data_IF_991184856818
#
_entry.id   IF_991184856818
#
_cell.length_a   1.000
_cell.length_b   1.000
_cell.length_c   1.000
_cell.angle_alpha   90.00
_cell.angle_beta   90.00
_cell.angle_gamma   90.00
#
_symmetry.space_group_name_H-M   'P 1'
#
loop_
_entity.id
_entity.type
_entity.pdbx_description
1 polymer ?
#
# COMPACT_ATOMS: atom_id res chain seq x y z
N UNK A 1 -29.03 -15.74 -36.45
CA UNK A 1 -27.87 -14.40 -35.73
C UNK A 1 -28.19 -13.04 -36.42
N UNK A 2 -28.20 -12.35 -36.13
CA UNK A 2 -28.52 -11.11 -36.06
C UNK A 2 -27.15 -10.51 -35.73
N UNK A 3 -27.79 -8.66 -36.85
CA UNK A 3 -26.89 -8.04 -37.30
C UNK A 3 -26.90 -6.80 -36.07
N UNK A 4 -25.28 -6.45 -35.58
CA UNK A 4 -25.37 -4.88 -35.15
C UNK A 4 -24.73 -4.14 -36.07
N UNK A 5 -25.79 -3.32 -35.83
CA UNK A 5 -25.22 -1.90 -37.15
C UNK A 5 -24.46 -0.70 -36.13
N UNK A 6 -23.75 -0.64 -36.36
CA UNK A 6 -22.93 1.08 -35.60
C UNK A 6 -23.00 1.82 -36.91
N UNK A 7 -23.97 2.97 -36.34
CA UNK A 7 -24.26 4.02 -37.20
C UNK A 7 -23.44 5.18 -37.12
N UNK A 8 -21.99 4.81 -37.06
CA UNK A 8 -21.43 6.17 -36.53
C UNK A 8 -20.57 6.26 -38.57
N UNK A 9 -19.88 7.15 -38.77
CA UNK A 9 -20.08 8.31 -40.08
C UNK A 9 -20.19 7.12 -41.55
N UNK A 10 -19.79 5.52 -41.43
CA UNK A 10 -19.97 4.68 -42.13
C UNK A 10 -20.34 3.18 -41.40
N UNK A 11 -21.87 3.22 -42.02
CA UNK A 11 -22.45 2.11 -41.41
C UNK A 11 -22.43 0.88 -41.62
N UNK A 12 -21.23 0.34 -40.48
CA UNK A 12 -20.94 -0.88 -40.30
C UNK A 12 -22.12 -1.92 -39.60
N UNK A 13 -22.37 -2.63 -40.42
CA UNK A 13 -23.21 -4.21 -39.84
C UNK A 13 -22.28 -5.19 -39.45
N UNK A 14 -22.26 -5.63 -38.59
CA UNK A 14 -21.36 -6.32 -37.92
C UNK A 14 -22.74 -8.11 -37.79
N UNK A 15 -21.88 -8.93 -37.57
CA UNK A 15 -23.02 -10.28 -37.39
C UNK A 15 -22.55 -10.59 -36.00
N UNK A 16 -23.39 -10.89 -35.20
CA UNK A 16 -23.31 -11.72 -33.84
C UNK A 16 -22.57 -13.22 -33.93
N UNK A 17 -21.33 -13.55 -33.36
CA UNK A 17 -20.99 -15.24 -33.30
C UNK A 17 -21.72 -16.10 -32.37
N UNK A 18 -22.93 -15.97 -31.92
CA UNK A 18 -24.09 -16.66 -31.50
C UNK A 18 -24.99 -15.94 -30.94
N UNK A 19 -26.42 -16.61 -30.82
CA UNK A 19 -27.73 -16.28 -30.14
C UNK A 19 -27.40 -15.55 -28.72
N UNK A 20 -27.50 -14.23 -28.61
CA UNK A 20 -27.03 -13.69 -27.09
C UNK A 20 -25.74 -13.11 -26.93
N UNK A 21 -25.09 -13.14 -27.78
CA UNK A 21 -23.92 -12.67 -27.70
C UNK A 21 -23.78 -11.28 -27.40
N UNK A 22 -22.92 -10.51 -26.68
CA UNK A 22 -23.07 -9.38 -26.10
C UNK A 22 -22.74 -8.09 -27.33
N UNK A 23 -23.07 -7.10 -27.05
CA UNK A 23 -22.57 -6.05 -28.34
C UNK A 23 -21.11 -5.86 -28.08
N UNK A 24 -20.50 -6.11 -27.59
CA UNK A 24 -19.30 -6.03 -26.71
C UNK A 24 -18.43 -7.12 -27.57
N UNK A 25 -18.49 -8.38 -27.14
CA UNK A 25 -18.06 -9.78 -28.15
C UNK A 25 -18.31 -9.26 -29.61
N UNK A 26 -19.41 -8.82 -30.25
CA UNK A 26 -19.72 -8.76 -31.57
C UNK A 26 -18.61 -7.58 -31.77
N UNK A 27 -18.18 -6.63 -31.40
CA UNK A 27 -17.17 -5.40 -31.79
C UNK A 27 -16.27 -6.12 -31.86
N UNK A 28 -15.44 -6.74 -31.04
CA UNK A 28 -14.19 -6.88 -30.56
C UNK A 28 -13.79 -7.71 -31.66
N UNK A 29 -14.92 -8.97 -31.90
CA UNK A 29 -14.70 -10.08 -33.07
C UNK A 29 -14.44 -9.73 -34.52
N UNK A 30 -14.70 -8.02 -34.68
CA UNK A 30 -14.65 -7.73 -35.63
C UNK A 30 -13.68 -6.67 -36.00
N UNK A 31 -12.65 -6.39 -34.70
CA UNK A 31 -12.21 -5.22 -34.49
C UNK A 31 -12.39 -3.85 -34.41
N UNK A 32 -13.98 -3.97 -34.08
CA UNK A 32 -14.76 -2.75 -33.73
C UNK A 32 -14.23 -1.91 -33.18
N UNK A 33 -13.56 -0.39 -32.86
CA UNK A 33 -13.09 -0.02 -31.87
C UNK A 33 -14.36 0.25 -30.96
N UNK A 34 -14.64 -0.25 -29.79
CA UNK A 34 -15.43 0.27 -28.75
C UNK A 34 -14.45 0.38 -27.55
N UNK A 35 -15.20 1.31 -26.86
CA UNK A 35 -14.12 1.51 -25.55
C UNK A 35 -14.71 0.50 -24.42
N UNK A 36 -13.83 0.11 -23.37
CA UNK A 36 -14.11 -1.02 -22.79
C UNK A 36 -12.80 -1.18 -21.56
N UNK A 37 -12.87 0.06 -21.10
CA UNK A 37 -11.83 0.13 -20.15
C UNK A 37 -11.60 -0.65 -18.83
N UNK A 38 -12.67 -1.77 -18.28
CA UNK A 38 -13.00 -2.39 -16.97
C UNK A 38 -12.77 -3.85 -17.69
N UNK A 39 -12.15 -4.45 -18.99
CA UNK A 39 -12.55 -5.48 -19.87
C UNK A 39 -13.84 -6.08 -20.25
N UNK A 40 -14.64 -5.00 -20.24
CA UNK A 40 -16.46 -5.56 -20.35
C UNK A 40 -17.08 -6.17 -19.12
N UNK A 41 -16.43 -5.95 -17.44
CA UNK A 41 -16.92 -6.30 -16.44
C UNK A 41 -17.85 -5.61 -15.87
N UNK A 42 -18.45 -4.23 -16.34
CA UNK A 42 -19.60 -3.87 -15.79
C UNK A 42 -18.68 -2.65 -14.73
N UNK A 43 -17.64 -2.47 -14.37
CA UNK A 43 -16.86 -1.64 -13.89
C UNK A 43 -16.72 -0.33 -14.30
N UNK A 44 -16.77 0.30 -15.58
CA UNK A 44 -16.82 1.61 -15.68
C UNK A 44 -18.29 1.39 -17.03
N UNK A 45 -18.27 2.57 -17.54
CA UNK A 45 -19.47 3.36 -18.44
C UNK A 45 -18.97 3.53 -19.69
N UNK A 46 -17.37 3.52 -20.05
CA UNK A 46 -16.78 3.82 -21.33
C UNK A 46 -17.19 2.85 -22.43
N UNK A 47 -18.17 1.41 -22.43
CA UNK A 47 -18.73 0.87 -23.61
C UNK A 47 -20.35 1.32 -24.36
N UNK A 48 -20.51 2.66 -22.89
CA UNK A 48 -22.17 2.48 -23.37
C UNK A 48 -22.23 2.88 -25.12
N UNK A 49 -23.78 2.44 -25.54
CA UNK A 49 -23.58 2.72 -26.82
C UNK A 49 -24.98 3.23 -26.66
N UNK A 50 -25.61 4.05 -27.24
CA UNK A 50 -26.79 4.78 -27.70
C UNK A 50 -27.94 3.84 -28.79
N UNK A 51 -28.72 2.83 -28.51
CA UNK A 51 -29.51 1.72 -29.14
C UNK A 51 -30.94 2.80 -29.82
N UNK A 52 -30.57 3.04 -31.02
CA UNK A 52 -31.24 3.89 -32.25
C UNK A 52 -32.60 3.04 -32.91
N UNK A 53 -32.18 1.91 -33.03
CA UNK A 53 -33.26 1.07 -33.46
C UNK A 53 -32.79 -0.77 -32.85
N UNK A 54 -34.47 -1.29 -32.73
CA UNK A 54 -34.30 -2.81 -31.95
C UNK A 54 -34.07 -2.73 -30.45
N UNK A 55 -34.81 -2.18 -29.83
CA UNK A 55 -34.51 -2.38 -28.20
C UNK A 55 -35.16 -3.68 -27.70
N UNK A 56 -36.32 -3.85 -28.22
CA UNK A 56 -37.13 -5.20 -28.18
C UNK A 56 -36.14 -6.35 -28.16
N UNK A 57 -35.45 -6.08 -28.96
CA UNK A 57 -34.10 -7.24 -29.94
C UNK A 57 -32.98 -7.45 -28.50
N UNK A 58 -32.99 -6.85 -27.40
CA UNK A 58 -31.89 -6.65 -26.45
C UNK A 58 -32.33 -7.13 -25.06
N UNK A 59 -31.35 -8.32 -24.62
CA UNK A 59 -31.65 -8.45 -23.18
C UNK A 59 -32.28 -7.30 -22.32
N UNK A 60 -33.16 -8.02 -21.12
CA UNK A 60 -33.09 -6.85 -20.02
C UNK A 60 -32.10 -6.49 -19.15
N UNK A 61 -31.85 -5.30 -18.79
CA UNK A 61 -30.37 -4.84 -17.93
C UNK A 61 -30.52 -5.93 -16.49
N UNK A 62 -29.34 -6.35 -16.67
CA UNK A 62 -29.12 -7.67 -15.85
C UNK A 62 -28.51 -6.45 -14.62
N UNK A 63 -28.35 -6.72 -13.34
CA UNK A 63 -28.46 -6.41 -11.67
C UNK A 63 -27.23 -5.23 -12.08
N UNK A 64 -25.55 -5.30 -12.93
CA UNK A 64 -24.79 -5.11 -13.03
C UNK A 64 -25.48 -3.17 -13.37
N UNK A 65 -26.05 -3.62 -14.88
CA UNK A 65 -26.15 -2.79 -15.89
C UNK A 65 -27.23 -1.60 -15.22
N UNK A 66 -28.38 -2.21 -14.31
CA UNK A 66 -29.72 -1.56 -13.94
C UNK A 66 -29.07 -0.68 -12.91
N UNK A 67 -28.05 -1.04 -12.11
CA UNK A 67 -27.82 -0.24 -10.86
C UNK A 67 -27.03 0.90 -11.49
N UNK A 68 -26.12 1.01 -12.70
CA UNK A 68 -25.61 1.81 -13.25
C UNK A 68 -26.25 2.94 -13.87
N UNK A 69 -27.53 2.56 -14.50
CA UNK A 69 -28.51 3.18 -15.26
C UNK A 69 -29.44 4.02 -14.23
N UNK A 70 -29.56 3.16 -13.13
CA UNK A 70 -30.53 4.08 -12.10
C UNK A 70 -29.41 5.08 -11.22
N UNK A 71 -28.77 4.64 -10.75
CA UNK A 71 -27.29 5.99 -10.53
C UNK A 71 -27.37 7.19 -11.58
N UNK A 72 -27.22 7.17 -12.61
CA UNK A 72 -26.76 8.08 -13.44
C UNK A 72 -28.29 8.49 -14.06
N UNK A 73 -29.55 7.96 -14.11
CA UNK A 73 -30.48 8.34 -14.31
C UNK A 73 -30.59 8.13 -15.96
N UNK A 74 -29.98 6.80 -16.58
CA UNK A 74 -29.81 6.62 -18.28
C UNK A 74 -31.56 5.75 -18.83
N UNK A 75 -31.96 6.63 -19.87
CA UNK A 75 -32.91 6.10 -20.32
C UNK A 75 -32.51 4.49 -20.92
N UNK A 76 -33.98 3.65 -21.21
CA UNK A 76 -33.94 2.43 -21.99
C UNK A 76 -32.82 1.81 -23.04
N UNK A 77 -32.55 3.34 -23.82
CA UNK A 77 -31.88 3.32 -24.95
C UNK A 77 -30.30 3.38 -24.81
N UNK A 78 -29.73 3.96 -23.62
CA UNK A 78 -28.73 3.99 -23.64
C UNK A 78 -28.04 2.29 -22.49
N UNK A 79 -27.55 1.85 -23.42
CA UNK A 79 -27.13 0.47 -22.74
C UNK A 79 -24.99 0.55 -22.64
N UNK A 80 -25.23 -0.20 -21.94
CA UNK A 80 -23.68 -1.08 -21.71
C UNK A 80 -23.65 -2.09 -22.77
N UNK A 81 -22.70 -1.87 -23.80
CA UNK A 81 -22.39 -2.96 -24.25
C UNK A 81 -21.67 -4.61 -24.08
N UNK A 82 -20.92 -4.19 -23.09
CA UNK A 82 -20.63 -5.54 -22.29
C UNK A 82 -21.57 -6.30 -21.51
N UNK A 83 -22.89 -6.03 -21.52
CA UNK A 83 -23.54 -6.80 -20.47
C UNK A 83 -24.72 -6.63 -21.30
N UNK A 84 -25.25 -5.45 -22.36
CA UNK A 84 -26.67 -5.89 -23.10
C UNK A 84 -26.32 -7.26 -24.03
N UNK A 85 -26.94 -8.41 -24.01
CA UNK A 85 -26.89 -9.44 -24.91
C UNK A 85 -28.08 -8.79 -26.15
N UNK A 86 -27.66 -9.69 -27.71
CA UNK A 86 -28.55 -9.58 -28.68
C UNK A 86 -29.02 -10.90 -29.33
N UNK A 87 -30.44 -10.62 -29.53
CA UNK A 87 -31.06 -11.60 -30.39
C UNK A 87 -32.14 -11.32 -31.77
N UNK A 88 -31.81 -9.99 -31.88
CA UNK A 88 -32.56 -9.81 -33.19
C UNK A 88 -31.60 -8.69 -33.48
N UNK A 89 -31.97 -8.29 -35.17
CA UNK A 89 -31.41 -7.00 -35.62
C UNK A 89 -31.15 -5.98 -34.63
N UNK A 90 -30.27 -5.12 -34.56
CA UNK A 90 -30.21 -3.51 -34.04
C UNK A 90 -29.43 -2.51 -34.72
N UNK A 91 -29.97 -1.38 -34.44
CA UNK A 91 -29.06 -0.22 -34.73
C UNK A 91 -28.68 0.55 -33.45
N UNK A 92 -27.11 1.05 -33.96
CA UNK A 92 -27.47 2.20 -32.67
C UNK A 92 -25.52 2.85 -33.09
N UNK A 93 -25.71 3.88 -31.55
CA UNK A 93 -24.34 4.54 -32.49
C UNK A 93 -23.20 4.49 -31.15
N UNK A 94 -22.13 4.65 -31.05
CA UNK A 94 -21.07 5.37 -30.12
C UNK A 94 -21.68 5.93 -29.50
N UNK A 95 -21.61 6.15 -27.63
CA UNK A 95 -21.86 7.60 -27.09
C UNK A 95 -20.36 8.64 -26.87
N UNK A 96 -19.07 7.50 -26.91
CA UNK A 96 -17.73 7.65 -26.86
C UNK A 96 -17.17 7.87 -28.24
N UNK A 97 -17.04 9.02 -29.33
CA UNK A 97 -16.58 9.17 -30.82
C UNK A 97 -15.31 9.88 -31.12
N UNK A 98 -14.64 10.24 -30.16
CA UNK A 98 -13.48 11.11 -30.15
C UNK A 98 -11.99 9.85 -30.97
N UNK A 99 -11.89 10.53 -32.02
CA UNK A 99 -10.54 9.94 -32.57
C UNK A 99 -9.19 9.61 -31.88
N UNK A 100 -8.98 10.87 -30.87
CA UNK A 100 -8.12 11.05 -29.75
C UNK A 100 -8.34 9.74 -28.81
N UNK A 101 -9.47 9.62 -28.47
CA UNK A 101 -9.59 8.60 -27.39
C UNK A 101 -9.24 7.10 -28.03
N UNK A 102 -9.79 7.07 -29.42
CA UNK A 102 -9.54 5.63 -30.24
C UNK A 102 -8.00 5.46 -30.22
N UNK A 103 -6.92 6.06 -29.88
CA UNK A 103 -5.48 5.74 -30.08
C UNK A 103 -5.33 5.43 -28.68
N UNK A 104 -5.81 5.89 -27.87
CA UNK A 104 -5.82 5.26 -26.57
C UNK A 104 -6.19 3.62 -26.13
N UNK A 105 -7.25 3.21 -27.08
CA UNK A 105 -7.26 2.11 -26.74
C UNK A 105 -6.81 0.91 -27.38
N UNK A 106 -5.78 1.65 -29.07
CA UNK A 106 -5.22 0.52 -29.92
C UNK A 106 -3.63 0.62 -29.83
N UNK A 107 -2.91 1.70 -28.82
CA UNK A 107 -1.28 1.26 -29.15
C UNK A 107 -1.18 1.12 -27.63
N UNK A 108 -2.31 0.98 -26.56
CA UNK A 108 -1.79 0.90 -25.07
C UNK A 108 -1.99 -0.64 -24.84
N UNK A 109 -2.53 -1.38 -25.26
CA UNK A 109 -2.93 -2.93 -25.63
C UNK A 109 -2.57 -3.80 -24.64
N UNK A 110 -1.17 -3.94 -24.94
CA UNK A 110 -0.23 -4.33 -24.95
C UNK A 110 1.03 -3.83 -23.58
N UNK A 111 1.46 -3.00 -23.11
CA UNK A 111 1.92 -2.65 -21.92
C UNK A 111 1.76 -1.72 -21.02
N UNK A 112 0.86 -1.00 -21.11
CA UNK A 112 0.21 -0.15 -19.90
C UNK A 112 -0.95 -0.82 -19.33
N UNK A 113 -0.57 -0.67 -17.75
CA UNK A 113 -1.62 -1.01 -16.94
C UNK A 113 -2.74 0.28 -16.91
N UNK A 114 -3.69 0.09 -17.62
CA UNK A 114 -4.94 0.80 -17.73
C UNK A 114 -5.90 1.29 -16.50
N UNK A 115 -5.20 0.65 -15.07
CA UNK A 115 -5.57 0.52 -14.05
C UNK A 115 -5.98 -0.63 -13.37
N UNK A 116 -5.14 -1.42 -12.45
CA UNK A 116 -5.61 -2.41 -11.82
C UNK A 116 -6.61 -2.36 -10.70
N UNK A 117 -7.67 -2.73 -10.54
CA UNK A 117 -8.48 -2.74 -9.11
C UNK A 117 -7.88 -3.50 -8.11
N UNK A 118 -7.80 -3.24 -6.90
CA UNK A 118 -6.85 -3.70 -5.99
C UNK A 118 -7.44 -3.06 -4.38
N UNK A 119 -7.27 -3.76 -3.35
CA UNK A 119 -7.60 -3.86 -1.74
C UNK A 119 -6.33 -3.31 -1.54
N UNK A 120 -6.30 -1.82 -1.34
CA UNK A 120 -5.36 -1.07 -0.32
C UNK A 120 -5.81 -0.02 1.23
N UNK A 121 -4.76 0.20 1.83
CA UNK A 121 -5.21 0.75 2.44
C UNK A 121 -4.25 2.33 2.46
N UNK A 122 -5.31 3.77 2.11
CA UNK A 122 -5.13 4.89 1.90
C UNK A 122 -4.38 5.26 3.12
N UNK A 123 -3.13 6.27 3.15
CA UNK A 123 -2.78 7.15 4.33
C UNK A 123 -2.84 8.46 3.65
N UNK A 124 -3.34 9.31 4.43
CA UNK A 124 -3.01 11.17 4.27
C UNK A 124 -2.40 11.50 5.33
N UNK A 125 -1.26 12.34 5.13
CA UNK A 125 -0.77 12.79 6.21
C UNK A 125 -0.77 14.57 6.22
N UNK A 126 -0.96 15.17 6.84
CA UNK A 126 -0.54 16.78 6.83
C UNK A 126 0.30 17.49 8.13
N UNK A 127 0.79 18.31 7.93
CA UNK A 127 1.44 19.17 8.75
C UNK A 127 0.76 19.79 9.67
N UNK A 128 0.42 19.62 10.85
CA UNK A 128 -0.03 20.43 11.87
C UNK A 128 1.03 22.47 11.67
N UNK A 129 0.24 23.31 11.32
CA UNK A 129 0.41 24.57 11.72
C UNK A 129 1.81 24.96 10.87
N UNK A 130 2.01 23.83 9.80
CA UNK A 130 2.73 24.39 8.87
C UNK A 130 2.70 25.66 7.98
N UNK A 131 1.69 26.36 7.88
CA UNK A 131 1.78 27.97 7.88
C UNK A 131 1.97 28.71 8.33
N UNK A 132 1.81 28.72 9.69
CA UNK A 132 2.54 29.54 10.72
C UNK A 132 4.04 29.27 10.73
N UNK A 133 5.03 27.96 10.13
CA UNK A 133 6.20 27.76 9.65
C UNK A 133 7.14 28.81 8.88
N UNK A 134 6.00 28.78 7.84
CA UNK A 134 6.38 29.49 6.16
C UNK A 134 6.52 30.97 6.70
N UNK A 135 5.24 31.15 6.86
CA UNK A 135 5.33 32.91 7.28
C UNK A 135 6.28 33.26 8.28
N UNK A 136 7.02 32.67 9.23
CA UNK A 136 8.79 33.04 9.97
C UNK A 136 9.41 32.05 9.55
N UNK A 137 9.98 32.23 8.70
CA UNK A 137 10.89 31.43 8.15
C UNK A 137 11.43 31.83 6.25
N UNK A 138 12.49 31.63 6.17
CA UNK A 138 12.97 31.98 4.93
C UNK A 138 12.88 30.99 3.94
N UNK A 139 12.52 31.74 2.54
CA UNK A 139 11.99 30.35 1.48
C UNK A 139 12.85 29.19 1.44
N UNK A 140 14.22 29.43 1.84
CA UNK A 140 15.18 28.09 1.15
C UNK A 140 15.19 27.47 2.81
N UNK A 141 15.10 27.77 3.95
CA UNK A 141 15.19 27.14 5.41
C UNK A 141 13.65 26.12 5.39
N UNK A 142 12.26 27.04 4.65
CA UNK A 142 11.21 25.65 4.27
C UNK A 142 11.57 24.63 3.15
N UNK A 143 11.70 24.69 2.39
CA UNK A 143 12.50 23.83 1.37
C UNK A 143 13.09 22.72 2.23
N UNK A 144 13.98 23.02 2.79
CA UNK A 144 15.42 22.13 3.63
C UNK A 144 14.78 21.43 4.45
N UNK A 145 13.63 22.21 5.24
CA UNK A 145 12.93 21.47 6.69
C UNK A 145 11.92 20.61 5.82
N UNK A 146 11.32 20.98 4.94
CA UNK A 146 9.81 19.88 4.00
C UNK A 146 10.74 18.99 3.56
N UNK A 147 11.86 19.05 3.05
CA UNK A 147 12.76 17.99 2.16
C UNK A 147 12.70 17.02 3.21
N UNK A 148 13.64 17.46 4.63
CA UNK A 148 13.93 16.45 5.40
C UNK A 148 12.83 15.66 6.05
N UNK A 149 11.65 16.84 6.20
CA UNK A 149 10.47 16.25 7.06
C UNK A 149 9.81 14.94 5.57
N UNK A 150 9.91 15.09 4.85
CA UNK A 150 8.91 13.95 4.09
C UNK A 150 10.08 13.02 3.49
N UNK A 151 11.67 13.30 3.90
CA UNK A 151 12.37 11.97 3.81
C UNK A 151 12.29 11.24 4.95
N UNK A 152 12.22 11.97 6.48
CA UNK A 152 11.81 11.07 8.17
C UNK A 152 10.64 10.40 7.31
N UNK A 153 9.17 10.92 7.33
CA UNK A 153 8.36 10.58 7.41
C UNK A 153 7.86 9.35 6.20
N UNK A 154 8.41 9.84 5.20
CA UNK A 154 8.25 7.96 4.27
C UNK A 154 8.68 7.32 4.56
N UNK A 155 10.37 7.09 5.54
CA UNK A 155 10.58 6.34 5.20
C UNK A 155 9.99 5.02 5.97
N UNK A 156 8.82 5.19 7.26
CA UNK A 156 8.21 4.48 7.73
C UNK A 156 7.04 3.64 7.20
N UNK A 157 6.80 4.29 6.05
CA UNK A 157 5.97 3.68 5.13
C UNK A 157 6.77 2.97 3.94
N UNK A 158 7.81 3.02 3.90
CA UNK A 158 8.44 2.43 3.01
C UNK A 158 8.99 0.46 3.41
N UNK A 159 9.56 0.94 4.94
CA UNK A 159 9.59 0.29 5.65
C UNK A 159 9.04 -0.60 5.97
N UNK A 160 7.86 -0.36 6.15
CA UNK A 160 6.28 -1.32 6.67
C UNK A 160 5.25 -1.78 5.01
N UNK A 161 5.85 -1.79 3.93
CA UNK A 161 5.79 -2.41 2.25
C UNK A 161 4.66 -1.51 1.80
N UNK A 162 4.18 -0.14 2.04
CA UNK A 162 3.39 1.03 1.81
C UNK A 162 4.26 1.64 0.53
N UNK A 163 4.30 2.42 -0.36
CA UNK A 163 4.75 3.18 -1.78
C UNK A 163 4.07 4.56 -1.52
N UNK A 164 4.34 5.44 -1.37
CA UNK A 164 4.92 7.30 -1.39
C UNK A 164 3.89 7.16 -3.21
N UNK A 165 2.46 7.93 -2.82
CA UNK A 165 2.12 8.22 -4.22
C UNK A 165 2.57 9.63 -4.13
N UNK A 166 2.58 10.72 -4.15
CA UNK A 166 2.76 12.13 -4.12
C UNK A 166 2.82 12.91 -3.02
N UNK A 167 3.56 13.69 -2.77
CA UNK A 167 3.74 14.87 -1.78
C UNK A 167 2.72 15.66 -2.72
N UNK A 168 1.51 16.45 -1.38
CA UNK A 168 0.82 17.34 -1.85
C UNK A 168 0.65 18.45 -1.11
N UNK A 169 1.26 19.50 -1.65
CA UNK A 169 1.34 20.53 -0.37
C UNK A 169 2.44 20.42 0.42
N UNK A 170 2.53 20.11 1.66
CA UNK A 170 2.68 20.02 2.85
C UNK A 170 2.67 18.44 3.29
N UNK A 171 1.44 17.71 2.66
CA UNK A 171 1.62 16.34 3.16
C UNK A 171 1.84 15.99 2.22
N UNK A 172 1.51 14.31 2.68
CA UNK A 172 1.60 12.90 1.85
C UNK A 172 1.03 11.68 1.49
N UNK A 173 0.95 11.80 0.09
CA UNK A 173 -0.28 10.68 0.08
C UNK A 173 0.97 9.31 -0.40
N UNK A 174 0.21 7.97 0.26
CA UNK A 174 0.31 7.07 0.33
C UNK A 174 -0.19 6.08 0.83
N UNK A 175 0.07 4.55 -0.24
CA UNK A 175 -0.84 4.00 0.40
C UNK A 175 -0.37 2.27 0.05
N UNK A 176 -1.16 1.32 0.57
CA UNK A 176 -0.38 0.14 1.19
C UNK A 176 -1.24 -1.00 0.45
N UNK A 177 -0.62 -1.20 -0.87
CA UNK A 177 -1.32 -2.17 -1.67
C UNK A 177 -1.58 -3.80 -0.94
N UNK A 178 -2.43 -4.21 -0.78
CA UNK A 178 -2.93 -5.90 -0.34
C UNK A 178 -2.04 -6.93 -1.33
N UNK A 179 -0.89 -7.50 -1.02
CA UNK A 179 -0.19 -8.36 -2.14
C UNK A 179 -0.63 -9.54 -2.35
N UNK A 180 -0.51 -10.79 -3.33
CA UNK A 180 -1.17 -12.02 -3.37
C UNK A 180 -2.19 -12.28 -3.27
N UNK A 181 -3.28 -11.23 -4.40
CA UNK A 181 -4.60 -11.66 -4.60
C UNK A 181 -4.97 -12.58 -5.16
N UNK A 182 -4.13 -13.21 -5.95
CA UNK A 182 -4.29 -14.78 -6.55
C UNK A 182 -4.36 -16.12 -5.33
N UNK A 183 -3.59 -15.90 -4.57
CA UNK A 183 -3.10 -17.04 -3.33
C UNK A 183 -4.08 -16.96 -2.24
N UNK A 184 -4.46 -15.12 -2.05
CA UNK A 184 -5.14 -14.37 -1.31
C UNK A 184 -6.75 -14.96 -1.43
N UNK A 185 -6.90 -15.35 -2.61
CA UNK A 185 -8.50 -15.26 -3.18
C UNK A 185 -8.86 -17.48 -2.69
N UNK A 186 -7.91 -17.74 -2.55
CA UNK A 186 -8.21 -19.42 -2.72
C UNK A 186 -9.20 -19.87 -1.37
N UNK A 187 -9.43 -18.94 -0.29
CA UNK A 187 -10.53 -19.13 0.81
C UNK A 187 -10.70 -17.41 1.19
N UNK A 188 -11.92 -17.22 1.82
CA UNK A 188 -12.41 -16.00 2.74
C UNK A 188 -11.66 -15.80 3.82
N UNK A 189 -10.65 -16.90 4.70
CA UNK A 189 -10.17 -16.84 5.76
C UNK A 189 -8.60 -15.91 5.06
N UNK A 190 -7.83 -16.46 4.20
CA UNK A 190 -6.86 -16.23 3.86
C UNK A 190 -7.18 -14.45 2.97
N UNK A 191 -8.25 -14.54 2.77
CA UNK A 191 -8.34 -12.41 2.22
C UNK A 191 -8.66 -12.23 3.42
N UNK A 192 -9.18 -12.27 4.28
CA UNK A 192 -8.94 -11.73 5.72
C UNK A 192 -8.44 -11.54 6.27
N UNK A 193 -6.93 -12.66 6.37
CA UNK A 193 -5.85 -12.34 7.18
C UNK A 193 -4.85 -11.23 6.37
N UNK A 194 -5.32 -11.37 4.99
CA UNK A 194 -4.43 -10.56 3.93
C UNK A 194 -4.68 -9.29 4.58
N UNK A 195 -5.86 -8.85 4.70
CA UNK A 195 -6.51 -7.41 4.64
C UNK A 195 -6.41 -6.75 6.19
N UNK A 196 -6.17 -7.90 7.00
CA UNK A 196 -5.87 -7.58 8.52
C UNK A 196 -4.71 -7.08 8.63
N UNK A 197 -3.60 -8.40 7.86
CA UNK A 197 -1.99 -7.41 7.92
C UNK A 197 -1.53 -6.75 7.09
N UNK A 198 -2.60 -5.89 6.09
CA UNK A 198 -2.20 -4.71 5.10
C UNK A 198 -2.86 -3.84 5.85
N UNK A 199 -3.90 -3.99 7.01
CA UNK A 199 -4.38 -2.75 7.65
C UNK A 199 -2.71 -2.58 8.76
N UNK A 200 -2.64 -3.52 9.81
CA UNK A 200 -1.54 -3.97 10.44
C UNK A 200 -0.37 -2.93 10.10
N UNK A 201 0.15 -3.25 8.62
CA UNK A 201 1.65 -2.79 8.03
C UNK A 201 1.44 -0.99 8.04
N UNK A 202 -0.38 -0.83 7.61
CA UNK A 202 -0.61 1.18 7.37
C UNK A 202 -0.67 1.17 8.94
N UNK A 203 -0.71 1.20 10.12
CA UNK A 203 -0.72 1.58 11.40
C UNK A 203 0.72 1.27 11.89
N UNK A 204 1.42 0.61 11.68
CA UNK A 204 2.68 0.36 12.26
C UNK A 204 3.32 1.78 11.10
N UNK A 205 3.54 1.68 10.31
CA UNK A 205 3.82 2.89 9.41
C UNK A 205 3.87 4.67 10.40
N UNK A 206 2.20 4.69 10.51
CA UNK A 206 1.93 5.92 11.32
C UNK A 206 2.30 5.75 12.74
N UNK A 207 2.40 4.97 13.42
CA UNK A 207 3.04 4.74 14.74
C UNK A 207 4.19 5.32 14.72
N UNK A 208 5.01 4.35 13.93
CA UNK A 208 6.59 4.90 13.50
C UNK A 208 6.98 6.70 13.39
N UNK A 209 6.01 6.78 11.96
CA UNK A 209 5.76 8.33 11.91
C UNK A 209 5.91 8.97 13.47
N UNK A 210 5.22 8.96 13.78
CA UNK A 210 5.49 9.26 15.13
C UNK A 210 6.56 9.49 16.29
N UNK A 211 7.09 8.13 16.15
CA UNK A 211 8.03 8.17 16.41
C UNK A 211 9.60 9.16 16.30
N UNK A 212 9.36 9.02 14.88
CA UNK A 212 10.53 9.76 13.83
C UNK A 212 10.14 11.11 13.97
N UNK A 213 8.95 11.52 14.07
CA UNK A 213 8.94 13.10 14.58
C UNK A 213 9.30 13.66 16.02
N UNK A 214 9.49 12.74 16.42
CA UNK A 214 9.72 13.05 18.00
C UNK A 214 11.32 13.48 18.02
N UNK A 215 11.88 12.42 17.25
CA UNK A 215 13.65 12.60 16.93
C UNK A 215 14.01 13.61 15.58
N UNK A 216 12.87 14.10 14.93
CA UNK A 216 12.69 15.43 13.61
C UNK A 216 12.95 16.22 14.74
N UNK A 217 11.90 16.58 16.00
CA UNK A 217 11.42 17.78 16.54
C UNK A 217 12.67 17.82 17.45
N UNK A 218 13.20 17.12 17.93
CA UNK A 218 14.21 17.61 19.16
C UNK A 218 15.45 18.18 18.02
N UNK A 219 15.91 18.15 16.45
CA UNK A 219 16.72 18.59 15.69
C UNK A 219 15.84 19.66 15.48
N UNK A 220 14.47 19.66 14.76
CA UNK A 220 13.89 20.93 14.38
C UNK A 220 14.15 22.34 15.46
N UNK A 221 14.01 21.99 16.98
CA UNK A 221 13.62 22.94 17.99
C UNK A 221 15.16 23.48 18.20
N UNK A 222 16.09 22.89 18.09
CA UNK A 222 17.65 23.33 18.00
C UNK A 222 18.30 24.04 17.26
N UNK A 223 17.74 23.88 16.05
CA UNK A 223 17.99 24.72 14.54
C UNK A 223 17.38 25.57 14.31
N UNK A 224 16.18 25.85 14.76
CA UNK A 224 14.62 26.58 13.83
C UNK A 224 13.74 27.02 14.94
N UNK A 225 14.15 26.45 16.39
CA UNK A 225 13.24 26.80 17.39
C UNK A 225 11.91 26.52 17.37
N UNK A 226 11.39 25.37 16.31
CA UNK A 226 9.71 24.71 15.93
C UNK A 226 9.87 23.54 16.44
N UNK A 227 8.79 23.26 16.50
CA UNK A 227 8.31 21.68 16.92
C UNK A 227 7.01 21.69 15.87
N UNK A 228 7.22 20.50 14.89
CA UNK A 228 5.96 19.94 14.14
C UNK A 228 5.00 19.10 14.96
N UNK A 229 3.72 19.04 14.83
CA UNK A 229 2.99 18.01 14.71
C UNK A 229 2.38 17.48 13.99
N UNK A 230 1.70 16.31 13.48
CA UNK A 230 1.09 15.55 12.39
C UNK A 230 -0.28 14.98 12.35
N UNK A 231 -1.13 15.03 11.48
CA UNK A 231 -2.48 14.54 11.07
C UNK A 231 -2.36 13.35 10.00
N UNK A 232 -3.05 12.28 10.74
CA UNK A 232 -2.72 11.21 9.97
C UNK A 232 -4.57 10.57 9.65
N UNK A 233 -4.55 10.46 8.24
CA UNK A 233 -6.43 10.22 7.99
C UNK A 233 -5.98 8.43 7.20
N UNK A 234 -6.80 7.35 7.96
CA UNK A 234 -6.09 6.38 7.24
C UNK A 234 -7.78 5.53 6.89
N UNK A 235 -7.85 5.10 5.50
CA UNK A 235 -9.17 4.31 5.19
C UNK A 235 -9.13 2.94 4.26
N UNK A 236 -9.59 2.09 4.55
CA UNK A 236 -9.21 0.80 3.42
C UNK A 236 -10.09 0.38 2.74
N UNK A 237 -10.26 0.09 1.51
CA UNK A 237 -11.08 -0.29 0.06
C UNK A 237 -9.97 -0.42 -0.60
N UNK A 238 -11.24 -0.84 -1.96
CA UNK A 238 -10.95 -1.13 -3.04
C UNK A 238 -10.41 0.77 -4.24
N UNK A 239 -9.37 0.28 -4.59
CA UNK A 239 -9.22 1.36 -5.67
C UNK A 239 -8.42 0.87 -6.89
N UNK A 240 -8.35 1.88 -7.95
CA UNK A 240 -7.87 1.65 -9.25
C UNK A 240 -6.30 2.45 -9.06
N UNK A 241 -5.55 1.31 -9.89
CA UNK A 241 -4.06 1.59 -8.98
C UNK A 241 -3.11 1.40 -10.72
N UNK A 242 -3.36 2.23 -11.52
CA UNK A 242 -2.24 2.49 -12.58
C UNK A 242 -1.65 3.74 -13.47
N UNK A 243 -1.40 3.61 -13.96
CA UNK A 243 -0.64 5.02 -14.83
C UNK A 243 -2.04 6.26 -15.07
N UNK A 244 -2.10 7.43 -14.58
CA UNK A 244 -2.87 8.26 -15.36
C UNK A 244 -2.30 9.42 -14.91
N UNK A 245 -2.77 10.20 -16.53
CA UNK A 245 -2.14 11.68 -17.08
C UNK A 245 -1.72 11.13 -18.38
N UNK A 246 -1.30 12.63 -18.47
CA UNK A 246 -1.26 12.90 -20.18
C UNK A 246 0.37 11.77 -20.12
N UNK A 247 0.07 11.52 -21.69
CA UNK A 247 1.01 10.56 -22.17
C UNK A 247 2.70 10.51 -21.90
N UNK A 248 2.91 11.74 -21.62
CA UNK A 248 4.39 12.41 -21.06
C UNK A 248 4.16 12.57 -19.55
N UNK A 249 3.37 12.98 -18.97
CA UNK A 249 3.46 12.95 -17.62
C UNK A 249 2.70 12.31 -17.15
N UNK A 250 2.75 11.04 -17.03
CA UNK A 250 1.95 9.37 -16.65
C UNK A 250 2.64 9.46 -14.96
N UNK A 251 1.61 9.27 -14.45
CA UNK A 251 2.16 8.67 -13.01
C UNK A 251 1.32 7.36 -12.54
N UNK A 252 2.14 6.33 -12.05
CA UNK A 252 1.64 5.19 -11.26
C UNK A 252 0.91 6.03 -10.02
N UNK A 253 -0.45 5.64 -9.86
CA UNK A 253 -1.44 6.34 -8.77
C UNK A 253 -2.46 6.17 -8.22
N UNK A 254 -3.02 5.86 -7.02
CA UNK A 254 -4.20 4.91 -6.45
C UNK A 254 -5.83 6.35 -7.20
N UNK A 255 -6.54 5.51 -7.44
CA UNK A 255 -8.19 6.46 -7.74
C UNK A 255 -9.02 5.93 -7.08
N UNK A 256 -10.31 6.43 -6.60
CA UNK A 256 -11.05 5.75 -6.04
C UNK A 256 -12.06 6.93 -4.90
N UNK A 257 -13.07 6.12 -4.52
CA UNK A 257 -13.61 7.12 -3.36
C UNK A 257 -12.74 6.84 -2.17
N UNK A 258 -12.42 5.65 -2.06
CA UNK A 258 -11.31 4.94 -0.87
C UNK A 258 -10.14 6.25 -0.48
N UNK A 259 -9.60 6.89 -1.13
CA UNK A 259 -8.83 8.29 -1.55
C UNK A 259 -8.89 9.12 -0.53
N UNK A 260 -10.38 9.72 -1.34
CA UNK A 260 -10.84 10.85 -1.09
C UNK A 260 -11.81 10.80 0.47
N UNK A 261 -12.37 9.18 1.02
CA UNK A 261 -12.45 9.31 2.39
C UNK A 261 -11.02 9.63 3.12
N UNK A 262 -9.94 8.88 2.83
CA UNK A 262 -9.06 9.03 3.88
C UNK A 262 -8.55 10.56 3.63
N UNK A 263 -8.76 11.17 3.13
CA UNK A 263 -8.15 12.50 2.51
C UNK A 263 -9.00 13.20 4.09
N UNK A 264 -10.34 13.45 3.73
CA UNK A 264 -11.18 13.81 4.78
C UNK A 264 -11.66 13.32 5.99
N UNK A 265 -10.66 12.01 6.47
CA UNK A 265 -10.39 11.81 7.56
C UNK A 265 -9.07 12.25 8.36
N UNK A 266 -8.36 12.52 7.13
CA UNK A 266 -6.80 13.33 7.54
C UNK A 266 -7.54 14.59 8.05
N UNK A 267 -8.44 15.51 7.17
CA UNK A 267 -8.65 16.90 7.64
C UNK A 267 -9.29 16.96 8.56
N UNK A 268 -10.45 16.09 9.17
CA UNK A 268 -11.34 15.48 10.28
C UNK A 268 -10.33 16.03 11.71
N UNK A 269 -8.57 14.90 11.96
CA UNK A 269 -8.11 15.39 12.57
C UNK A 269 -8.61 17.03 13.40
N UNK A 270 -8.18 17.67 12.47
CA UNK A 270 -8.41 19.02 12.35
C UNK A 270 -9.68 19.65 13.67
N UNK A 271 -10.65 19.34 13.29
CA UNK A 271 -12.02 19.47 14.19
C UNK A 271 -12.24 18.96 15.14
N UNK A 272 -11.80 17.20 14.87
CA UNK A 272 -12.09 16.50 16.27
C UNK A 272 -11.13 16.92 17.64
N UNK A 273 -10.21 17.38 16.83
CA UNK A 273 -8.57 17.82 18.00
C UNK A 273 -7.87 16.22 18.20
N UNK A 274 -7.95 15.59 16.91
CA UNK A 274 -6.92 14.26 17.22
C UNK A 274 -6.01 14.02 16.57
N UNK A 275 -4.89 12.95 16.31
CA UNK A 275 -3.85 13.40 15.79
C UNK A 275 -3.61 12.41 14.35
N UNK A 276 -4.80 11.09 14.77
CA UNK A 276 -4.66 9.79 14.05
C UNK A 276 -6.10 8.88 13.95
N UNK A 277 -6.50 9.42 12.84
CA UNK A 277 -8.10 8.86 12.51
C UNK A 277 -7.95 7.23 11.54
N UNK A 278 -8.49 6.61 12.09
CA UNK A 278 -8.96 5.47 10.96
C UNK A 278 -10.48 5.58 10.52
N UNK A 279 -10.74 4.98 9.17
CA UNK A 279 -12.30 5.14 9.36
C UNK A 279 -12.92 3.88 10.09
N UNK A 280 -14.31 3.55 10.03
CA UNK A 280 -15.10 2.17 10.55
C UNK A 280 -15.10 1.23 9.67
N UNK A 281 -14.71 0.85 8.57
CA UNK A 281 -14.05 -0.02 7.76
C UNK A 281 -12.72 -0.78 8.30
N UNK A 282 -11.74 -0.14 8.83
CA UNK A 282 -10.41 -0.23 9.57
C UNK A 282 -10.32 -0.89 10.92
N UNK A 283 -12.07 -0.31 11.81
CA UNK A 283 -11.72 -0.63 13.03
C UNK A 283 -12.78 -1.83 12.74
N UNK A 284 -13.83 -2.17 12.03
CA UNK A 284 -14.41 -3.51 11.62
C UNK A 284 -13.35 -4.67 11.51
N UNK A 285 -12.56 -4.39 11.06
CA UNK A 285 -11.41 -5.34 10.58
C UNK A 285 -10.64 -5.98 11.68
N UNK A 286 -10.15 -4.89 12.59
CA UNK A 286 -9.02 -4.99 13.50
C UNK A 286 -9.06 -4.65 14.90
N UNK A 287 -10.35 -3.98 15.04
CA UNK A 287 -10.68 -2.67 15.69
C UNK A 287 -10.39 -3.74 17.58
N UNK A 288 -10.50 -4.58 18.04
CA UNK A 288 -10.40 -5.43 19.02
C UNK A 288 -8.98 -5.39 19.34
N UNK A 289 -8.08 -5.48 18.52
CA UNK A 289 -7.10 -5.18 18.24
C UNK A 289 -6.07 -3.58 18.87
N UNK A 290 -7.16 -2.66 18.61
CA UNK A 290 -6.45 -1.47 18.35
C UNK A 290 -6.96 -0.44 19.51
N UNK A 291 -5.66 0.15 20.21
CA UNK A 291 -6.39 1.10 21.49
C UNK A 291 -6.68 1.95 20.68
N UNK A 292 -7.83 2.87 21.37
CA UNK A 292 -8.73 3.79 20.77
C UNK A 292 -9.24 4.88 21.82
N UNK A 293 -8.84 6.15 21.74
CA UNK A 293 -9.46 7.07 22.37
C UNK A 293 -10.88 7.83 22.12
N UNK A 294 -11.34 7.62 21.18
CA UNK A 294 -11.97 8.53 20.97
C UNK A 294 -13.06 8.11 19.79
N UNK A 295 -14.30 7.63 19.94
CA UNK A 295 -15.15 7.95 18.10
C UNK A 295 -15.35 8.96 18.26
N UNK A 296 -15.69 9.02 16.66
CA UNK A 296 -16.26 10.45 16.36
C UNK A 296 -17.23 9.45 14.90
N UNK A 297 -18.48 10.82 15.22
CA UNK A 297 -19.25 10.25 13.86
C UNK A 297 -19.95 11.52 13.02
N UNK A 298 -19.58 11.48 11.62
CA UNK A 298 -19.50 12.54 11.16
C UNK A 298 -20.02 12.52 10.10
N UNK A 299 -20.82 13.39 9.14
CA UNK A 299 -21.10 13.31 7.80
C UNK A 299 -19.70 14.27 6.90
N UNK A 300 -18.78 12.80 6.31
CA UNK A 300 -18.03 13.74 5.41
C UNK A 300 -18.92 14.27 4.21
N UNK A 301 -17.97 15.74 3.87
CA UNK A 301 -18.46 16.11 2.30
C UNK A 301 -18.79 15.36 1.19
N UNK A 302 -19.95 15.00 0.61
CA UNK A 302 -20.44 14.60 -0.58
C UNK A 302 -21.10 13.43 -0.03
N UNK A 303 -20.80 12.88 1.23
CA UNK A 303 -21.66 11.88 1.72
C UNK A 303 -22.86 11.72 2.05
N UNK A 304 -24.25 10.91 2.04
CA UNK A 304 -25.11 11.06 2.29
C UNK A 304 -25.51 10.48 3.76
N UNK A 305 -24.19 9.48 3.68
CA UNK A 305 -24.49 8.85 5.20
C UNK A 305 -23.70 9.28 6.24
N UNK A 306 -23.78 8.91 7.39
CA UNK A 306 -22.65 9.25 8.81
C UNK A 306 -21.69 8.24 8.72
N UNK A 307 -20.28 8.53 8.56
CA UNK A 307 -18.81 7.98 8.98
C UNK A 307 -19.01 7.80 10.50
N UNK A 308 -18.33 6.51 10.99
CA UNK A 308 -17.67 6.69 12.15
C UNK A 308 -16.21 6.42 12.04
N UNK A 309 -15.19 7.35 12.81
CA UNK A 309 -13.81 6.87 12.63
C UNK A 309 -13.14 7.09 14.35
N UNK A 310 -11.63 6.22 14.11
CA UNK A 310 -11.60 6.46 15.71
C UNK A 310 -10.14 6.74 15.89
N UNK A 311 -9.80 7.48 16.50
CA UNK A 311 -8.56 8.03 17.03
C UNK A 311 -7.72 6.71 17.62
N UNK A 312 -6.58 6.35 17.06
CA UNK A 312 -5.76 5.65 17.55
C UNK A 312 -4.78 5.83 18.06
N UNK A 313 -4.83 5.31 19.34
CA UNK A 313 -2.85 5.59 20.13
C UNK A 313 -2.22 4.55 19.73
N UNK A 314 -2.35 2.87 19.18
CA UNK A 314 -1.80 2.22 19.15
C UNK A 314 -2.43 0.84 19.03
N UNK A 315 -1.60 -0.31 19.35
CA UNK A 315 -2.22 -1.79 19.52
C UNK A 315 -2.21 -2.03 21.22
N UNK A 316 -3.67 -2.59 21.01
CA UNK A 316 -4.09 -2.71 22.79
C UNK A 316 -2.76 -4.09 23.57
N UNK A 317 -2.93 -5.15 22.46
CA UNK A 317 -1.84 -5.86 22.32
C UNK A 317 -0.61 -5.79 21.70
N UNK A 318 0.72 -5.94 22.27
CA UNK A 318 2.01 -5.23 21.21
C UNK A 318 1.84 -5.95 19.42
N UNK A 319 2.07 -5.50 19.08
CA UNK A 319 2.15 -6.17 17.64
C UNK A 319 3.92 -6.32 17.56
N UNK A 320 4.18 -7.62 17.04
CA UNK A 320 5.41 -8.26 17.21
C UNK A 320 6.39 -7.28 16.55
N UNK A 321 6.06 -6.95 15.02
CA UNK A 321 6.87 -6.44 14.33
C UNK A 321 7.03 -5.31 14.96
N UNK A 322 6.14 -3.93 15.17
CA UNK A 322 6.58 -2.65 15.67
C UNK A 322 7.29 -2.88 17.40
N UNK A 323 7.21 -4.02 17.73
CA UNK A 323 7.74 -4.02 19.19
C UNK A 323 9.66 -4.44 19.08
N UNK A 324 9.52 -5.48 17.80
CA UNK A 324 10.92 -5.33 17.63
C UNK A 324 11.71 -3.92 16.89
N UNK A 325 11.13 -3.02 15.85
CA UNK A 325 11.58 -2.09 15.43
C UNK A 325 11.43 -0.82 16.91
N UNK A 326 10.58 -1.15 17.53
CA UNK A 326 11.13 -0.36 18.62
C UNK A 326 12.09 -0.06 19.55
N UNK A 327 12.14 -1.45 20.31
CA UNK A 327 13.09 -1.58 20.88
C UNK A 327 14.56 -2.35 20.23
N UNK A 328 14.87 -2.02 18.88
CA UNK A 328 16.20 -2.04 18.01
C UNK A 328 16.00 -0.49 18.04
N UNK A 329 15.57 0.18 17.75
CA UNK A 329 15.96 1.81 17.83
C UNK A 329 16.69 2.39 19.09
N UNK A 330 16.00 1.66 20.26
CA UNK A 330 16.63 1.74 21.67
C UNK A 330 18.01 1.61 21.71
N UNK A 331 18.10 0.29 20.95
CA UNK A 331 19.65 -0.05 21.48
C UNK A 331 20.43 0.27 20.10
N UNK A 332 20.38 0.77 19.23
CA UNK A 332 20.57 2.02 18.13
C UNK A 332 21.40 3.21 18.83
N UNK A 333 20.20 4.18 20.06
CA UNK A 333 20.06 5.12 20.77
C UNK A 333 21.09 5.08 21.42
N UNK A 334 21.10 4.10 22.40
CA UNK A 334 21.54 4.07 23.59
C UNK A 334 22.94 3.36 23.99
N UNK A 335 23.39 1.88 22.86
CA UNK A 335 24.39 1.56 22.95
C UNK A 335 25.05 0.95 21.88
N UNK A 336 26.14 2.30 20.90
CA UNK A 336 26.40 1.42 19.98
C UNK A 336 27.66 0.52 19.87
N UNK A 337 28.02 0.10 21.10
CA UNK A 337 28.79 -1.12 21.05
C UNK A 337 27.83 -2.38 20.94
N UNK A 338 26.79 -2.33 20.77
CA UNK A 338 26.25 -3.63 21.20
C UNK A 338 26.39 -4.53 19.70
N UNK A 339 26.89 -4.34 18.83
CA UNK A 339 27.52 -4.89 17.70
C UNK A 339 28.91 -5.24 17.42
N UNK A 340 29.74 -5.08 18.36
CA UNK A 340 30.79 -5.22 19.08
C UNK A 340 30.67 -6.48 19.64
N UNK A 341 29.73 -6.62 20.69
CA UNK A 341 29.51 -7.60 21.91
C UNK A 341 28.69 -8.59 21.01
N UNK A 342 28.41 -8.38 20.10
CA UNK A 342 27.64 -9.34 18.86
C UNK A 342 28.25 -10.09 18.23
N UNK A 343 29.70 -9.79 17.79
CA UNK A 343 30.65 -9.81 16.75
C UNK A 343 31.86 -10.96 17.54
N UNK A 344 31.83 -10.22 18.77
CA UNK A 344 32.46 -10.90 19.86
C UNK A 344 31.84 -12.18 20.30
N UNK A 345 30.55 -12.19 20.45
CA UNK A 345 29.87 -13.13 20.57
C UNK A 345 30.00 -14.79 18.95
N UNK A 346 30.09 -14.23 18.38
CA UNK A 346 29.56 -14.99 16.98
C UNK A 346 31.51 -15.62 16.87
N UNK A 347 32.23 -14.77 17.05
CA UNK A 347 33.82 -15.18 17.10
C UNK A 347 33.92 -16.66 18.03
N UNK A 348 33.82 -16.19 19.24
CA UNK A 348 33.20 -17.44 20.09
C UNK A 348 32.79 -18.92 19.71
N UNK A 349 31.20 -18.29 18.91
CA UNK A 349 31.05 -19.45 18.38
C UNK A 349 31.78 -20.25 17.22
N UNK A 350 32.15 -19.19 16.55
CA UNK A 350 32.69 -20.18 15.03
C UNK A 350 33.95 -21.12 15.78
N UNK A 351 34.97 -20.56 16.64
CA UNK A 351 35.90 -20.79 17.13
C UNK A 351 35.80 -22.31 18.04
N UNK A 352 34.66 -22.14 18.59
CA UNK A 352 34.19 -23.45 19.95
C UNK A 352 33.28 -24.28 19.17
N UNK A 353 32.33 -24.14 17.77
CA UNK A 353 31.39 -24.97 17.24
C UNK A 353 32.13 -25.12 15.83
N UNK A 354 33.18 -24.70 15.01
CA UNK A 354 33.51 -25.17 13.82
C UNK A 354 34.55 -25.58 13.67
N UNK A 355 35.74 -25.30 14.36
CA UNK A 355 37.65 -25.52 14.54
C UNK A 355 38.06 -24.97 13.55
N UNK A 356 37.40 -23.67 13.29
CA UNK A 356 37.73 -22.74 12.58
C UNK A 356 38.08 -21.17 13.10
N UNK A 357 39.51 -21.00 12.98
CA UNK A 357 39.93 -19.47 13.45
C UNK A 357 39.87 -18.49 12.17
N UNK A 358 38.67 -18.03 12.89
CA UNK A 358 38.41 -16.40 12.12
C UNK A 358 39.98 -15.59 12.23
N UNK A 359 40.29 -16.21 11.09
CA UNK A 359 41.69 -15.91 10.79
C UNK A 359 41.75 -14.04 11.00
N UNK A 360 42.46 -13.36 10.91
CA UNK A 360 42.81 -11.72 10.54
C UNK A 360 43.05 -11.75 9.09
N UNK A 361 42.38 -12.61 8.45
CA UNK A 361 42.52 -12.35 7.22
C UNK A 361 42.13 -10.72 6.74
N UNK A 362 43.11 -9.89 6.03
CA UNK A 362 43.11 -8.39 5.90
C UNK A 362 41.67 -7.84 5.29
N UNK A 363 40.31 -8.56 4.81
CA UNK A 363 39.71 -8.01 5.18
C UNK A 363 38.48 -8.32 6.44
N UNK A 364 39.10 -7.05 6.92
CA UNK A 364 37.94 -7.04 8.26
C UNK A 364 36.86 -7.02 7.92
N UNK A 365 35.82 -7.61 9.06
CA UNK A 365 34.62 -7.95 9.31
C UNK A 365 34.13 -6.71 9.11
N UNK A 366 33.45 -5.75 8.26
CA UNK A 366 33.23 -4.07 8.08
C UNK A 366 31.83 -4.15 8.98
N UNK A 367 32.03 -4.20 9.81
CA UNK A 367 30.85 -3.97 11.32
C UNK A 367 30.06 -2.78 10.55
N UNK A 368 30.41 -1.33 9.84
CA UNK A 368 29.51 -0.88 8.95
C UNK A 368 28.27 -1.47 8.39
N UNK A 369 28.96 -2.22 7.42
CA UNK A 369 28.19 -3.42 6.09
C UNK A 369 27.28 -4.53 6.57
N UNK A 370 27.60 -5.23 8.47
CA UNK A 370 27.13 -6.15 9.06
C UNK A 370 25.80 -5.25 10.54
N UNK A 371 26.38 -4.11 10.51
CA UNK A 371 25.25 -3.35 10.97
C UNK A 371 24.09 -2.92 10.35
N UNK A 372 24.56 -2.35 8.91
CA UNK A 372 23.87 -1.42 8.39
C UNK A 372 22.71 -3.33 7.59
N UNK A 373 23.09 -4.19 7.76
CA UNK A 373 22.25 -5.23 7.39
C UNK A 373 21.23 -5.70 8.41
N UNK A 374 21.76 -5.74 9.48
CA UNK A 374 20.71 -6.11 10.65
C UNK A 374 19.98 -4.82 10.56
N UNK A 375 20.04 -3.60 10.71
CA UNK A 375 19.45 -2.44 10.52
C UNK A 375 18.12 -2.52 9.65
N UNK A 376 18.64 -2.73 8.61
CA UNK A 376 17.57 -2.86 7.05
C UNK A 376 17.00 -3.66 7.21
N UNK A 377 17.12 -5.18 7.72
CA UNK A 377 16.01 -6.10 8.04
C UNK A 377 15.00 -5.92 9.19
N UNK A 378 15.65 -5.51 10.46
CA UNK A 378 14.85 -4.73 11.49
C UNK A 378 13.97 -3.46 11.22
N UNK A 379 14.15 -2.92 10.57
CA UNK A 379 13.29 -1.95 9.89
C UNK A 379 12.32 -2.22 8.87
N UNK A 380 13.19 -2.88 8.25
CA UNK A 380 12.32 -3.84 7.01
C UNK A 380 11.40 -4.93 7.35
N UNK A 381 11.24 -5.29 8.63
CA UNK A 381 10.46 -6.54 9.06
C UNK A 381 8.73 -6.32 8.91
N UNK A 382 7.97 -5.33 8.48
CA UNK A 382 7.12 -4.76 8.25
C UNK A 382 6.74 -4.83 6.32
N UNK A 383 7.86 -5.51 5.80
CA UNK A 383 7.68 -5.12 4.54
C UNK A 383 8.47 -6.35 3.77
N UNK A 384 7.52 -7.71 3.73
CA UNK A 384 8.00 -9.11 2.98
C UNK A 384 8.54 -9.02 2.13
N UNK A 385 8.44 -8.34 1.32
CA UNK A 385 9.48 -8.41 -0.11
C UNK A 385 10.58 -7.59 0.29
N UNK A 386 10.81 -6.49 0.65
CA UNK A 386 12.51 -6.15 0.71
C UNK A 386 13.18 -6.90 1.82
N UNK A 387 12.36 -7.74 3.15
CA UNK A 387 13.32 -8.28 3.74
C UNK A 387 14.08 -9.49 3.31
N UNK A 388 13.58 -10.42 2.25
CA UNK A 388 14.28 -11.25 1.40
C UNK A 388 15.76 -11.05 0.78
N UNK A 389 15.83 -9.48 0.55
CA UNK A 389 17.29 -9.27 0.02
C UNK A 389 18.32 -8.49 0.92
N UNK A 390 17.35 -8.26 2.15
CA UNK A 390 18.68 -8.69 3.56
C UNK A 390 18.98 -9.07 4.08
N UNK A 391 18.04 -10.52 4.02
CA UNK A 391 18.30 -11.59 4.81
C UNK A 391 19.55 -12.37 3.76
N UNK A 392 18.93 -12.16 2.93
CA UNK A 392 20.07 -13.19 2.30
C UNK A 392 21.17 -12.62 1.65
N UNK A 393 21.42 -10.72 2.10
CA UNK A 393 22.72 -10.30 2.47
C UNK A 393 23.39 -10.60 3.68
N UNK A 394 22.62 -10.91 4.47
CA UNK A 394 22.92 -11.34 5.98
C UNK A 394 23.52 -12.55 5.33
N UNK A 395 22.81 -13.64 5.39
CA UNK A 395 23.30 -14.61 4.85
C UNK A 395 24.49 -15.34 3.86
N UNK A 396 24.86 -14.31 2.97
CA UNK A 396 25.87 -14.04 2.43
C UNK A 396 27.06 -13.58 3.24
N UNK A 397 26.83 -13.05 4.22
CA UNK A 397 28.13 -12.36 5.21
C UNK A 397 28.15 -13.50 6.31
N UNK A 398 27.49 -13.88 6.73
CA UNK A 398 27.73 -15.62 7.10
C UNK A 398 28.48 -16.76 6.65
N UNK A 399 28.38 -16.48 5.68
CA UNK A 399 28.91 -17.84 4.50
C UNK A 399 30.32 -17.52 4.26
N UNK A 400 30.37 -16.17 4.37
CA UNK A 400 32.19 -15.70 3.80
C UNK A 400 33.04 -15.92 5.19
N UNK A 401 32.29 -16.01 6.83
CA UNK A 401 33.05 -16.17 7.77
C UNK A 401 32.66 -17.73 7.78
N UNK A 402 32.64 -18.69 6.88
CA UNK A 402 32.53 -20.21 7.32
C UNK A 402 31.69 -20.84 7.86
N UNK A 403 30.29 -20.20 8.17
CA UNK A 403 29.37 -20.18 8.46
C UNK A 403 28.14 -21.30 7.71
N UNK A 404 27.91 -22.51 8.42
CA UNK A 404 27.27 -22.83 6.97
C UNK A 404 25.65 -22.59 7.41
N UNK A 405 24.89 -22.71 6.43
CA UNK A 405 23.62 -22.50 6.56
C UNK A 405 22.98 -23.55 7.68
N UNK A 406 23.01 -24.34 7.78
CA UNK A 406 22.21 -25.35 8.92
C UNK A 406 22.97 -25.00 10.14
N UNK A 407 23.80 -24.08 10.78
CA UNK A 407 23.69 -23.43 12.15
C UNK A 407 23.37 -22.04 12.04
N UNK A 408 22.53 -21.46 11.01
CA UNK A 408 22.11 -19.83 11.23
C UNK A 408 21.35 -19.66 12.49
N UNK A 409 20.50 -20.77 12.11
CA UNK A 409 19.48 -21.38 13.68
C UNK A 409 19.86 -20.76 14.96
N UNK A 410 21.32 -21.89 15.12
CA UNK A 410 22.32 -21.33 16.24
C UNK A 410 22.66 -19.80 16.55
N UNK A 411 22.83 -18.72 15.75
CA UNK A 411 22.84 -17.46 15.88
C UNK A 411 22.02 -16.63 16.52
N UNK A 412 20.69 -17.08 16.33
CA UNK A 412 19.61 -16.14 17.08
C UNK A 412 19.71 -15.88 18.44
N UNK A 413 19.84 -17.18 19.53
CA UNK A 413 20.39 -17.06 20.67
C UNK A 413 21.64 -15.82 20.89
N UNK A 414 22.61 -15.71 20.36
CA UNK A 414 23.52 -15.11 20.34
C UNK A 414 23.26 -13.73 20.19
N UNK A 415 22.21 -13.62 18.74
CA UNK A 415 21.98 -12.19 18.44
C UNK A 415 21.09 -11.57 19.86
N UNK A 416 19.86 -12.74 20.08
CA UNK A 416 19.32 -12.16 21.18
C UNK A 416 19.81 -11.48 22.45
N UNK A 417 20.70 -12.57 22.98
CA UNK A 417 21.62 -12.29 24.19
C UNK A 417 22.33 -10.81 24.17
N UNK A 418 22.85 -10.57 23.01
CA UNK A 418 23.40 -9.43 22.98
C UNK A 418 22.46 -8.13 22.53
N UNK A 419 21.22 -8.27 22.25
CA UNK A 419 20.29 -7.61 22.43
C UNK A 419 19.96 -6.91 24.05
N UNK A 420 19.36 -8.12 24.37
CA UNK A 420 18.94 -8.39 25.91
C UNK A 420 20.08 -7.12 26.79
N UNK A 421 21.43 -7.71 26.70
CA UNK A 421 22.46 -7.21 27.45
C UNK A 421 22.55 -5.84 26.95
N UNK A 422 22.29 -5.02 25.61
CA UNK A 422 22.15 -3.53 25.31
C UNK A 422 20.93 -2.90 25.72
N UNK A 423 19.66 -3.78 26.03
CA UNK A 423 18.33 -3.12 26.44
C UNK A 423 17.91 -3.51 27.63
N UNK A 424 18.26 -3.60 28.88
CA UNK A 424 18.19 -3.69 30.03
C UNK A 424 17.06 -3.70 30.85
N UNK A 425 16.66 -2.47 30.65
CA UNK A 425 15.56 -2.18 31.51
C UNK A 425 13.85 -2.01 31.00
N UNK A 426 14.42 -2.36 29.58
CA UNK A 426 12.65 -2.63 28.78
C UNK A 426 12.77 -4.23 28.45
N UNK A 427 14.03 -4.83 28.51
CA UNK A 427 13.76 -6.21 27.98
C UNK A 427 12.82 -7.00 29.14
N UNK A 428 12.13 -7.72 28.71
CA UNK A 428 11.23 -8.93 29.35
C UNK A 428 10.78 -10.05 28.83
N UNK A 429 10.12 -10.83 29.31
CA UNK A 429 9.75 -12.23 28.85
C UNK A 429 9.26 -12.30 27.79
N UNK A 430 7.77 -11.19 27.43
CA UNK A 430 7.40 -10.99 26.59
C UNK A 430 7.80 -10.60 25.15
N UNK A 431 9.11 -9.55 25.01
CA UNK A 431 9.62 -9.42 24.20
C UNK A 431 10.71 -10.30 23.63
N UNK A 432 11.59 -10.88 24.88
CA UNK A 432 12.36 -12.29 24.29
C UNK A 432 11.53 -13.51 23.47
N UNK A 433 10.12 -13.35 23.74
CA UNK A 433 9.79 -14.13 23.18
C UNK A 433 9.50 -13.83 21.66
N UNK A 434 8.59 -12.89 21.57
CA UNK A 434 8.73 -11.83 20.15
C UNK A 434 10.24 -12.15 19.68
N UNK A 435 10.99 -11.75 19.97
CA UNK A 435 12.34 -11.79 19.12
C UNK A 435 12.91 -12.98 18.63
N UNK A 436 12.68 -14.15 19.35
CA UNK A 436 12.37 -15.50 19.22
C UNK A 436 12.10 -16.04 18.40
N UNK A 437 10.39 -15.74 18.29
CA UNK A 437 9.52 -16.42 17.42
C UNK A 437 9.55 -15.39 15.75
N UNK A 438 9.88 -14.13 15.79
CA UNK A 438 10.68 -13.32 14.61
C UNK A 438 11.43 -13.71 13.79
N UNK A 439 12.65 -13.66 14.58
CA UNK A 439 13.97 -14.20 14.18
C UNK A 439 14.29 -15.56 13.88
N UNK A 440 13.67 -16.01 14.14
CA UNK A 440 14.16 -17.96 13.71
C UNK A 440 12.47 -18.23 12.32
N UNK A 441 11.59 -17.30 12.30
CA UNK A 441 11.00 -17.44 11.69
C UNK A 441 11.71 -16.96 9.46
N UNK A 442 11.99 -15.87 10.17
CA UNK A 442 13.31 -15.51 9.00
C UNK A 442 14.18 -16.11 8.75
N UNK A 443 15.02 -16.93 9.87
CA UNK A 443 16.42 -17.73 9.86
C UNK A 443 15.75 -18.85 8.89
N UNK A 444 14.38 -19.59 9.34
CA UNK A 444 13.86 -20.79 8.52
C UNK A 444 13.72 -20.11 7.06
N UNK A 445 13.35 -19.44 6.50
CA UNK A 445 12.87 -18.70 5.50
C UNK A 445 14.29 -18.27 4.69
N UNK A 446 15.16 -17.99 5.34
CA UNK A 446 16.71 -18.07 4.64
C UNK A 446 17.66 -19.43 4.57
N UNK A 447 17.12 -20.08 5.55
CA UNK A 447 17.81 -21.19 4.39
C UNK A 447 16.73 -22.45 3.50
N UNK A 448 15.85 -22.06 3.24
CA UNK A 448 14.55 -22.52 1.85
C UNK A 448 14.71 -21.53 0.98
N UNK A 449 15.63 -20.52 1.04
CA UNK A 449 15.94 -19.85 -0.02
C UNK A 449 17.76 -20.16 -0.46
#
# INVERSE_FOLDING_TARGET
>A
MSIVTFEDKENFPLETNKPGATILETALKHDYPLYHLCGGNAKCTTCRVFVTDGLNHLSTRNDREQTLADRKGWPSEIRLACQTEVFGDISLRRIIKDKKDLKTVTSESKSSKTGEECYAVILFLDIKGFTSFTESSLPYDVVFVLNRFFQEMSEPVLNNGGEIDKFIGDGILAFFQMKNKNEAITNEKNLLSAKEETIRSAIRACLRMFDQLKKFNLEMKDRFNFSFDIRIGLHAGNVIYGDIGHSEYKSQTVLGDTVNVASRLEALNKKTNTNFLVSDEIYQIIGPSLSVNKKVITRLRGKSEKMAAYSVLGFKVSDPILRIQKSFDHVLENNPHWIEDYLDKLKSFVEENLDQKLEETENSLNQHEFLSAIESIIERLGNPISLKKGVSKLGKIYESLGIPKKEFPKLVPILISSIRENLPSEWNPELESIWNQVTMDLTIETIES
#
